data_IF_896318299242
#
_entry.id   IF_896318299242
#
_cell.length_a   1.000
_cell.length_b   1.000
_cell.length_c   1.000
_cell.angle_alpha   90.00
_cell.angle_beta   90.00
_cell.angle_gamma   90.00
#
_symmetry.space_group_name_H-M   'P 1'
#
loop_
_entity.id
_entity.type
_entity.pdbx_description
1 polymer ?
#
# COMPACT_ATOMS: atom_id res chain seq x y z
N UNK A 1 61.55 -69.48 -22.26
CA UNK A 1 60.41 -69.04 -21.10
C UNK A 1 60.24 -67.59 -21.24
N UNK A 2 60.89 -66.34 -21.57
CA UNK A 2 60.37 -65.25 -21.32
C UNK A 2 59.16 -64.75 -22.59
N UNK A 3 58.78 -65.29 -23.64
CA UNK A 3 57.73 -65.39 -24.30
C UNK A 3 56.47 -65.76 -23.79
N UNK A 4 56.60 -66.97 -23.07
CA UNK A 4 55.17 -67.76 -22.28
C UNK A 4 54.86 -66.82 -20.95
N UNK A 5 56.10 -65.70 -20.24
CA UNK A 5 55.79 -64.28 -19.25
C UNK A 5 55.14 -63.57 -20.34
N UNK A 6 55.54 -63.17 -21.42
CA UNK A 6 54.88 -61.93 -21.92
C UNK A 6 53.11 -61.96 -22.45
N UNK A 7 53.10 -63.52 -22.76
CA UNK A 7 51.61 -63.97 -22.98
C UNK A 7 50.89 -63.83 -22.23
N UNK A 8 51.46 -64.59 -21.02
CA UNK A 8 50.61 -64.58 -19.31
C UNK A 8 50.23 -62.96 -19.07
N UNK A 9 51.51 -62.44 -18.71
CA UNK A 9 51.07 -60.63 -18.48
C UNK A 9 50.23 -60.04 -19.56
N UNK A 10 50.35 -60.22 -20.96
CA UNK A 10 49.26 -59.43 -21.49
C UNK A 10 47.86 -60.16 -21.42
N UNK A 11 47.74 -61.38 -21.33
CA UNK A 11 46.44 -62.33 -20.64
C UNK A 11 46.14 -61.55 -19.42
N UNK A 12 46.68 -61.46 -18.75
CA UNK A 12 46.16 -60.88 -17.40
C UNK A 12 46.02 -59.17 -17.29
N UNK A 13 46.37 -58.11 -18.06
CA UNK A 13 46.40 -56.96 -18.53
C UNK A 13 44.96 -57.08 -19.05
N UNK A 14 44.86 -58.17 -20.13
CA UNK A 14 43.28 -57.99 -20.43
C UNK A 14 42.46 -58.33 -19.69
N UNK A 15 42.62 -59.21 -19.03
CA UNK A 15 41.46 -59.75 -17.89
C UNK A 15 41.38 -58.21 -16.54
N UNK A 16 42.27 -57.79 -16.54
CA UNK A 16 42.64 -56.30 -15.19
C UNK A 16 41.78 -54.97 -15.95
N UNK A 17 41.85 -54.70 -17.50
CA UNK A 17 40.81 -53.71 -17.99
C UNK A 17 39.62 -54.32 -18.56
N UNK A 18 39.13 -55.47 -18.11
CA UNK A 18 37.91 -55.97 -18.52
C UNK A 18 37.37 -55.95 -17.02
N UNK A 19 37.74 -56.31 -15.66
CA UNK A 19 37.54 -56.14 -14.69
C UNK A 19 37.43 -54.86 -14.38
N UNK A 20 38.38 -53.32 -14.51
CA UNK A 20 38.01 -52.00 -13.89
C UNK A 20 36.72 -51.36 -14.83
N UNK A 21 36.73 -52.16 -15.95
CA UNK A 21 35.60 -51.72 -17.03
C UNK A 21 34.63 -52.02 -16.59
N UNK A 22 34.15 -53.18 -15.80
CA UNK A 22 33.21 -53.91 -14.77
C UNK A 22 33.07 -53.19 -13.68
N UNK A 23 34.06 -52.72 -12.99
CA UNK A 23 33.81 -51.96 -11.76
C UNK A 23 33.30 -50.40 -12.46
N UNK A 24 33.86 -49.69 -13.50
CA UNK A 24 33.33 -48.52 -13.92
C UNK A 24 31.72 -48.15 -13.87
N UNK A 25 31.40 -49.44 -14.91
CA UNK A 25 29.97 -49.58 -15.57
C UNK A 25 28.59 -49.93 -14.44
N UNK A 26 29.35 -50.73 -13.49
CA UNK A 26 28.80 -51.41 -13.25
C UNK A 26 28.77 -51.71 -11.24
N UNK A 27 30.32 -51.30 -10.80
CA UNK A 27 30.56 -50.49 -9.19
C UNK A 27 29.60 -49.81 -9.06
N UNK A 28 28.76 -50.29 -7.87
CA UNK A 28 27.74 -49.20 -6.96
C UNK A 28 28.39 -48.22 -7.42
N UNK A 29 27.07 -47.29 -7.62
CA UNK A 29 26.65 -46.16 -7.64
C UNK A 29 27.28 -45.43 -6.53
N UNK A 30 27.80 -44.59 -6.16
CA UNK A 30 27.81 -43.52 -5.37
C UNK A 30 26.61 -43.12 -4.79
N UNK A 31 26.12 -44.04 -3.90
CA UNK A 31 24.78 -43.34 -3.06
C UNK A 31 24.58 -41.89 -3.09
N UNK A 32 24.83 -41.18 -3.79
CA UNK A 32 24.45 -39.66 -3.78
C UNK A 32 23.14 -39.81 -3.06
N UNK A 33 23.19 -38.96 -1.60
CA UNK A 33 22.45 -39.16 -0.51
C UNK A 33 21.75 -37.76 -1.29
N UNK A 34 20.62 -38.17 -1.92
CA UNK A 34 19.33 -37.20 -2.20
C UNK A 34 18.82 -36.90 -1.47
N UNK A 35 19.51 -35.48 -0.59
CA UNK A 35 18.91 -34.94 0.61
C UNK A 35 17.42 -34.27 -0.24
N UNK A 36 16.79 -34.66 -0.19
CA UNK A 36 15.09 -34.32 -0.39
C UNK A 36 15.41 -32.55 -0.36
N UNK A 37 15.13 -32.15 -1.42
CA UNK A 37 14.86 -30.48 -1.22
C UNK A 37 13.96 -29.73 -0.09
N UNK A 38 14.65 -29.63 1.01
CA UNK A 38 14.02 -28.63 1.94
C UNK A 38 13.99 -27.44 1.32
N UNK A 39 12.37 -26.99 1.33
CA UNK A 39 11.72 -25.92 0.62
C UNK A 39 11.35 -25.30 1.82
N UNK A 40 11.94 -24.03 1.70
CA UNK A 40 11.52 -23.13 3.11
C UNK A 40 10.02 -22.94 2.98
N UNK A 41 9.49 -22.64 4.26
CA UNK A 41 7.98 -22.46 3.98
C UNK A 41 7.87 -20.50 4.02
N UNK A 42 7.49 -20.66 2.45
CA UNK A 42 6.93 -19.77 2.33
C UNK A 42 5.65 -18.84 2.84
N UNK A 43 5.91 -18.13 3.65
CA UNK A 43 4.56 -17.04 4.61
C UNK A 43 4.41 -16.17 3.71
N UNK A 44 3.31 -16.28 3.06
CA UNK A 44 2.58 -15.10 2.76
C UNK A 44 2.37 -14.32 3.36
N UNK A 45 2.28 -12.95 3.97
CA UNK A 45 1.49 -11.94 4.71
C UNK A 45 0.38 -11.77 4.09
N UNK A 46 -1.00 -12.02 5.18
CA UNK A 46 -2.58 -11.73 4.72
C UNK A 46 -2.65 -10.64 3.77
N UNK A 47 -2.71 -10.47 2.52
CA UNK A 47 -3.03 -9.22 1.70
C UNK A 47 -3.96 -8.37 2.61
N UNK A 48 -3.37 -6.75 2.47
CA UNK A 48 -4.21 -6.18 3.46
C UNK A 48 -5.50 -5.94 3.00
N UNK A 49 -6.29 -5.67 3.60
CA UNK A 49 -7.48 -5.16 3.21
C UNK A 49 -7.92 -4.40 2.63
N UNK A 50 -8.69 -3.91 1.32
CA UNK A 50 -8.63 -2.69 0.44
C UNK A 50 -8.85 -1.56 1.72
N UNK A 51 -9.89 -0.98 2.57
CA UNK A 51 -10.01 -0.16 3.35
C UNK A 51 -8.59 -0.16 3.73
N UNK A 52 -7.29 -0.40 3.58
CA UNK A 52 -6.18 -0.05 4.87
C UNK A 52 -5.00 0.14 3.03
N UNK A 53 -5.30 -0.25 2.46
CA UNK A 53 -4.61 0.33 1.07
C UNK A 53 -5.16 1.46 0.87
N UNK A 54 -5.92 1.38 0.82
CA UNK A 54 -6.90 3.25 0.38
C UNK A 54 -7.03 3.91 1.32
N UNK A 55 -6.39 3.80 2.19
CA UNK A 55 -6.25 4.87 4.06
C UNK A 55 -5.14 6.10 3.27
N UNK A 56 -5.04 6.70 4.62
CA UNK A 56 -4.30 8.19 4.00
C UNK A 56 -2.96 7.75 4.92
N UNK A 57 -2.06 8.03 4.36
CA UNK A 57 -0.58 7.75 5.16
C UNK A 57 -0.92 8.54 6.62
N UNK A 58 -1.27 9.30 6.48
CA UNK A 58 -1.21 10.66 7.63
C UNK A 58 -2.51 11.65 7.64
N UNK A 59 -3.55 11.79 8.74
CA UNK A 59 -3.98 12.69 8.74
C UNK A 59 -4.23 13.72 10.01
N UNK A 60 -3.72 14.83 9.50
CA UNK A 60 -4.03 16.06 9.94
C UNK A 60 -4.89 16.88 10.35
N UNK A 61 -5.44 16.90 11.82
CA UNK A 61 -5.87 17.91 11.94
C UNK A 61 -5.76 19.25 12.55
N UNK A 62 -6.43 20.35 11.96
CA UNK A 62 -5.95 21.54 12.44
C UNK A 62 -7.02 22.20 13.73
N UNK A 63 -7.73 22.72 14.00
CA UNK A 63 -8.63 23.39 14.69
C UNK A 63 -8.11 25.49 15.20
N UNK A 64 -9.03 26.08 14.69
CA UNK A 64 -8.58 27.61 14.91
C UNK A 64 -8.31 27.75 16.43
N UNK A 65 -9.15 27.62 17.02
CA UNK A 65 -8.98 27.31 18.44
C UNK A 65 -7.73 26.72 19.30
N UNK A 66 -7.28 26.13 18.90
CA UNK A 66 -5.87 25.54 19.41
C UNK A 66 -4.74 25.64 18.08
N UNK A 67 -3.58 26.19 18.43
CA UNK A 67 -2.78 26.38 17.66
C UNK A 67 -1.42 25.21 17.17
N UNK A 68 -2.16 24.14 18.30
CA UNK A 68 -1.45 22.90 17.92
C UNK A 68 -1.87 22.13 16.85
N UNK A 69 -1.35 21.24 15.75
CA UNK A 69 -1.62 20.68 14.38
C UNK A 69 -1.82 18.94 15.26
N UNK A 70 -3.05 18.09 15.05
CA UNK A 70 -2.64 16.93 15.65
C UNK A 70 -2.81 16.10 14.52
N UNK A 71 -1.04 15.18 14.82
CA UNK A 71 -1.18 14.62 13.64
C UNK A 71 -1.37 12.97 14.03
N UNK A 72 -1.97 12.11 13.14
CA UNK A 72 -2.51 10.98 13.37
C UNK A 72 -2.14 9.62 12.19
N UNK A 73 -0.89 9.00 12.60
CA UNK A 73 -0.61 8.56 11.79
C UNK A 73 -1.33 7.08 11.38
N UNK A 74 -0.97 6.04 10.07
CA UNK A 74 -1.39 4.91 9.69
C UNK A 74 -1.20 3.98 10.72
N UNK A 75 -2.14 3.20 11.31
CA UNK A 75 -1.96 1.77 12.20
C UNK A 75 -2.33 2.77 13.63
N UNK A 76 -2.56 3.60 13.74
CA UNK A 76 -3.58 4.03 15.08
C UNK A 76 -5.11 3.83 15.38
N UNK A 77 -5.26 3.79 16.28
CA UNK A 77 -6.60 3.30 16.19
C UNK A 77 -7.89 4.72 15.98
N UNK A 78 -7.08 5.88 16.03
CA UNK A 78 -7.84 6.94 16.10
C UNK A 78 -7.86 7.36 14.48
N UNK A 79 -7.23 6.96 13.89
CA UNK A 79 -6.98 6.98 12.56
C UNK A 79 -7.46 6.13 12.03
N UNK A 80 -7.71 5.07 12.11
CA UNK A 80 -8.93 4.50 11.46
C UNK A 80 -10.13 4.77 11.31
N UNK A 81 -10.63 5.20 13.11
CA UNK A 81 -11.91 5.62 13.28
C UNK A 81 -12.11 6.75 12.08
N UNK A 82 -11.41 7.92 12.14
CA UNK A 82 -11.20 8.83 11.69
C UNK A 82 -11.68 8.59 10.47
N UNK A 83 -10.98 8.04 9.19
CA UNK A 83 -10.85 7.56 7.87
C UNK A 83 -11.71 6.93 7.74
N UNK A 84 -12.71 5.97 8.97
CA UNK A 84 -13.98 4.94 8.30
C UNK A 84 -15.20 6.46 7.97
N UNK A 85 -14.75 7.39 9.01
CA UNK A 85 -16.44 8.19 9.28
C UNK A 85 -15.91 9.18 7.70
N UNK A 86 -14.50 9.24 7.54
CA UNK A 86 -14.30 10.47 6.44
C UNK A 86 -14.32 9.70 4.90
N UNK A 87 -13.83 8.83 4.85
CA UNK A 87 -14.58 7.86 3.93
C UNK A 87 -16.25 7.64 3.45
N UNK A 88 -16.34 7.27 4.84
CA UNK A 88 -17.94 6.99 4.52
C UNK A 88 -18.72 8.36 3.81
N UNK A 89 -18.11 9.51 4.40
CA UNK A 89 -18.86 10.72 3.70
C UNK A 89 -18.44 11.21 2.77
N UNK A 90 -17.46 10.98 2.14
CA UNK A 90 -16.65 11.02 0.84
C UNK A 90 -17.59 10.07 -0.50
N UNK A 91 -17.79 9.01 0.25
CA UNK A 91 -18.78 7.97 -0.31
C UNK A 91 -20.63 8.50 -0.94
N UNK A 92 -21.01 9.22 0.15
CA UNK A 92 -21.70 10.00 -0.32
C UNK A 92 -21.97 11.15 -1.59
N UNK A 93 -22.82 10.94 -2.23
CA UNK A 93 -22.69 11.30 -3.79
C UNK A 93 -22.79 13.14 -3.59
N UNK A 94 -21.49 13.56 -3.73
CA UNK A 94 -21.91 14.82 -3.61
C UNK A 94 -22.63 15.57 -4.48
N UNK A 95 -24.05 16.62 -3.99
CA UNK A 95 -24.66 17.06 -4.44
C UNK A 95 -23.78 17.97 -5.02
N UNK A 96 -24.59 18.66 -6.48
CA UNK A 96 -24.02 19.33 -7.67
C UNK A 96 -23.01 20.42 -6.99
N UNK A 97 -21.67 20.26 -6.76
CA UNK A 97 -21.26 21.31 -5.88
C UNK A 97 -20.58 22.33 -7.37
N UNK A 98 -20.56 23.43 -6.85
CA UNK A 98 -19.95 24.69 -8.22
C UNK A 98 -18.35 23.86 -8.02
N UNK A 99 -18.14 23.27 -9.16
CA UNK A 99 -16.58 23.37 -9.10
C UNK A 99 -15.51 25.03 -9.84
N UNK A 100 -14.89 25.26 -8.30
CA UNK A 100 -14.29 26.53 -8.75
C UNK A 100 -12.62 26.04 -8.62
N UNK A 101 -12.25 26.69 -9.95
CA UNK A 101 -10.94 26.35 -9.93
C UNK A 101 -9.84 27.23 -8.77
N UNK A 102 -9.04 26.89 -7.70
CA UNK A 102 -9.05 27.33 -6.61
C UNK A 102 -7.53 28.44 -6.93
N UNK A 103 -7.50 29.27 -6.97
CA UNK A 103 -6.48 30.17 -6.42
C UNK A 103 -5.94 30.07 -5.19
N UNK A 104 -4.23 29.67 -5.23
CA UNK A 104 -3.83 29.70 -4.25
C UNK A 104 -3.79 30.71 -3.19
N UNK A 105 -3.93 31.60 -3.24
CA UNK A 105 -4.63 33.22 -2.44
C UNK A 105 -5.58 32.80 -1.70
N UNK A 106 -7.12 32.67 -2.40
CA UNK A 106 -8.35 32.10 -2.06
C UNK A 106 -8.63 30.83 -1.12
N UNK A 107 -7.35 29.84 -1.32
CA UNK A 107 -7.52 28.64 -0.96
C UNK A 107 -7.28 28.85 0.74
N UNK A 108 -5.88 29.53 1.18
CA UNK A 108 -4.97 30.38 2.15
C UNK A 108 -6.23 31.31 3.09
N UNK A 109 -6.64 31.85 2.41
CA UNK A 109 -7.76 32.93 3.20
C UNK A 109 -8.92 32.32 3.81
N UNK A 110 -9.37 30.83 2.95
CA UNK A 110 -10.27 30.29 3.21
C UNK A 110 -9.85 29.74 4.23
N UNK A 111 -8.65 29.13 4.72
CA UNK A 111 -7.98 27.94 5.82
C UNK A 111 -7.59 28.92 6.80
N UNK A 112 -7.80 30.21 6.81
CA UNK A 112 -7.36 31.15 8.10
C UNK A 112 -9.13 31.63 8.41
N UNK A 113 -10.06 31.40 7.54
CA UNK A 113 -11.85 31.49 8.14
C UNK A 113 -12.07 30.68 8.85
N UNK A 114 -11.35 29.37 7.94
CA UNK A 114 -12.28 28.19 8.57
C UNK A 114 -12.18 27.89 10.26
N UNK A 115 -13.04 27.51 10.69
CA UNK A 115 -12.85 27.00 12.00
C UNK A 115 -12.09 25.71 12.46
N UNK A 116 -12.44 24.74 11.58
CA UNK A 116 -11.47 23.99 11.58
C UNK A 116 -10.76 23.24 10.30
N UNK A 117 -9.58 22.26 9.90
CA UNK A 117 -9.69 21.81 8.93
C UNK A 117 -9.00 20.21 9.06
N UNK A 118 -9.14 19.46 8.30
CA UNK A 118 -8.80 18.17 8.08
C UNK A 118 -7.94 17.87 6.92
N UNK A 119 -6.44 17.08 7.03
CA UNK A 119 -5.83 17.16 5.68
C UNK A 119 -5.30 15.58 5.58
N UNK A 120 -5.74 15.18 4.45
CA UNK A 120 -5.28 13.39 4.38
C UNK A 120 -4.58 13.56 3.51
N UNK A 121 -3.73 12.92 3.81
CA UNK A 121 -2.15 13.02 2.76
C UNK A 121 -2.12 11.26 2.52
N UNK A 122 -2.12 11.02 1.35
CA UNK A 122 -1.74 9.34 0.70
C UNK A 122 -0.45 9.87 0.15
N UNK A 123 0.49 8.37 0.56
CA UNK A 123 1.51 8.06 0.00
C UNK A 123 1.33 6.52 0.02
N UNK A 124 1.73 5.68 -1.01
CA UNK A 124 1.77 6.69 -2.30
C UNK A 124 -0.31 7.09 -2.66
N UNK A 125 0.33 7.90 -3.59
CA UNK A 125 -0.76 8.90 -4.54
C UNK A 125 -1.77 7.97 -4.54
N UNK A 126 -3.28 8.02 -4.09
CA UNK A 126 -4.21 6.83 -4.62
C UNK A 126 -4.86 7.47 -6.28
N UNK A 127 -5.23 5.97 -6.45
CA UNK A 127 -5.51 6.16 -8.16
C UNK A 127 -7.11 6.70 -7.74
N UNK A 128 -7.59 7.51 -8.64
CA UNK A 128 -8.97 7.57 -8.75
C UNK A 128 -10.43 6.76 -8.40
N UNK A 129 -10.37 5.56 -9.06
CA UNK A 129 -11.14 5.05 -9.68
C UNK A 129 -11.75 4.15 -7.46
N UNK A 130 -11.00 4.31 -6.93
CA UNK A 130 -11.06 3.55 -5.79
C UNK A 130 -11.97 4.74 -4.35
N UNK A 131 -12.19 5.77 -4.74
CA UNK A 131 -13.00 7.24 -4.41
C UNK A 131 -14.02 7.29 -5.31
N UNK A 132 -15.08 6.40 -4.83
CA UNK A 132 -16.41 6.16 -5.63
C UNK A 132 -16.72 7.00 -6.93
N UNK A 133 -17.52 6.80 -7.63
CA UNK A 133 -17.96 7.75 -9.10
C UNK A 133 -18.55 8.65 -8.56
N UNK A 134 -18.55 9.36 -7.00
CA UNK A 134 -19.29 10.64 -6.49
C UNK A 134 -18.15 11.64 -6.32
N UNK A 135 -16.72 11.27 -6.74
CA UNK A 135 -15.62 12.52 -6.94
C UNK A 135 -15.51 12.29 -8.13
N UNK A 136 -15.44 13.59 -8.97
CA UNK A 136 -14.67 14.30 -10.22
C UNK A 136 -13.64 13.86 -10.59
N UNK A 137 -13.30 13.31 -12.03
CA UNK A 137 -11.93 12.89 -12.60
C UNK A 137 -10.80 13.49 -11.85
N UNK A 138 -10.23 13.40 -11.26
CA UNK A 138 -8.77 13.69 -10.59
C UNK A 138 -7.86 12.52 -10.92
N UNK A 139 -7.33 12.43 -11.51
CA UNK A 139 -6.25 11.43 -12.17
C UNK A 139 -5.28 10.11 -11.05
N UNK A 140 -4.86 11.61 -10.43
CA UNK A 140 -3.91 10.78 -8.83
C UNK A 140 -4.21 11.91 -7.63
N UNK A 141 -4.69 11.03 -6.73
CA UNK A 141 -4.93 11.79 -5.32
C UNK A 141 -3.61 11.75 -4.50
N UNK A 142 -2.83 13.07 -4.42
CA UNK A 142 -2.16 13.41 -3.47
C UNK A 142 -3.02 13.46 -2.19
N UNK A 143 -3.53 14.87 -1.60
CA UNK A 143 -4.12 15.04 -0.61
C UNK A 143 -5.89 15.53 -0.73
N UNK A 144 -5.99 15.16 0.41
CA UNK A 144 -7.87 16.01 0.32
C UNK A 144 -7.37 16.55 1.88
N UNK A 145 -7.86 18.15 1.09
CA UNK A 145 -8.15 18.62 2.88
C UNK A 145 -9.79 19.00 2.57
N UNK A 146 -9.94 19.26 4.03
CA UNK A 146 -11.86 19.66 4.13
C UNK A 146 -11.97 20.81 5.25
N UNK A 147 -12.51 21.27 5.07
CA UNK A 147 -12.55 22.36 5.97
C UNK A 147 -13.94 23.25 6.09
N UNK A 148 -13.98 24.05 7.51
CA UNK A 148 -15.29 23.88 7.86
C UNK A 148 -15.70 25.65 8.01
N UNK A 149 -16.15 26.24 7.41
CA UNK A 149 -16.45 27.75 7.56
C UNK A 149 -17.75 28.37 7.77
N UNK A 150 -18.53 28.05 8.60
CA UNK A 150 -19.86 28.45 9.47
C UNK A 150 -20.57 27.21 8.83
N UNK A 151 -21.57 27.66 8.45
CA UNK A 151 -22.35 26.69 7.62
C UNK A 151 -21.96 26.04 6.51
N UNK A 152 -20.62 26.36 6.11
CA UNK A 152 -20.30 25.56 4.42
C UNK A 152 -19.19 24.74 4.78
N UNK A 153 -19.11 23.72 4.20
CA UNK A 153 -17.94 22.65 3.79
C UNK A 153 -17.38 22.81 2.84
N UNK A 154 -15.97 23.07 2.60
CA UNK A 154 -15.26 22.91 1.30
C UNK A 154 -13.78 21.82 1.06
N UNK A 155 -14.34 21.14 0.03
CA UNK A 155 -13.50 19.67 -0.27
C UNK A 155 -12.67 20.48 -1.49
N UNK A 156 -11.22 20.49 -0.73
CA UNK A 156 -10.04 20.53 -1.65
C UNK A 156 -9.77 19.24 -2.27
N UNK A 157 -9.35 18.89 -3.51
CA UNK A 157 -8.87 17.72 -4.07
C UNK A 157 -7.43 18.45 -4.88
N UNK A 158 -6.62 18.00 -3.69
CA UNK A 158 -5.27 17.95 -4.64
C UNK A 158 -4.57 16.57 -5.38
N UNK A 159 -4.75 16.95 -6.86
CA UNK A 159 -4.29 16.05 -7.26
C UNK A 159 -3.50 16.37 -8.66
N UNK A 160 -3.66 15.79 -9.99
CA UNK A 160 -3.39 16.23 -10.98
C UNK A 160 -4.13 18.03 -11.84
N UNK A 161 -4.96 17.78 -11.26
CA UNK A 161 -6.03 18.74 -11.24
C UNK A 161 -6.22 19.00 -10.27
N UNK A 162 -6.49 20.43 -9.70
CA UNK A 162 -6.79 21.30 -8.00
C UNK A 162 -7.88 21.15 -8.14
N UNK A 163 -8.85 20.91 -8.15
CA UNK A 163 -10.40 21.03 -7.74
C UNK A 163 -10.89 21.83 -6.31
N UNK A 164 -11.99 22.37 -6.34
CA UNK A 164 -12.51 22.77 -5.07
C UNK A 164 -13.86 22.87 -5.40
N UNK A 165 -14.22 22.63 -4.37
CA UNK A 165 -16.19 21.83 -4.05
C UNK A 165 -16.51 22.46 -2.77
N UNK A 166 -17.57 23.49 -2.92
CA UNK A 166 -18.19 23.42 -1.93
C UNK A 166 -19.70 22.77 -1.96
N UNK A 167 -19.65 22.59 -0.98
CA UNK A 167 -21.29 21.63 -0.36
C UNK A 167 -21.55 22.26 0.98
N UNK A 168 -23.34 21.78 0.76
CA UNK A 168 -23.90 22.63 2.14
C UNK A 168 -24.62 21.07 3.26
N UNK A 169 -24.46 20.41 3.77
CA UNK A 169 -24.71 19.18 4.22
C UNK A 169 -25.48 19.85 6.01
N UNK A 170 -26.59 19.27 5.76
CA UNK A 170 -27.14 19.72 7.18
C UNK A 170 -27.04 18.66 8.41
N UNK A 171 -26.01 17.98 8.06
CA UNK A 171 -25.46 17.46 9.05
C UNK A 171 -24.41 17.77 9.47
N UNK A 172 -24.37 18.92 9.80
CA UNK A 172 -22.95 19.30 10.21
C UNK A 172 -22.61 18.76 11.90
N UNK A 173 -23.02 18.28 12.27
CA UNK A 173 -22.89 17.88 13.51
C UNK A 173 -21.91 16.65 13.45
N UNK A 174 -22.02 15.74 12.25
CA UNK A 174 -21.18 14.68 12.52
C UNK A 174 -19.87 15.40 12.05
N UNK A 175 -19.23 15.99 11.31
CA UNK A 175 -18.05 16.68 11.50
C UNK A 175 -17.53 17.30 12.52
N UNK A 176 -18.43 18.00 12.93
CA UNK A 176 -18.17 18.81 14.64
C UNK A 176 -17.96 17.55 15.66
N UNK A 177 -18.88 16.65 15.39
CA UNK A 177 -18.94 15.64 16.96
C UNK A 177 -17.52 14.81 16.24
N UNK A 178 -17.02 14.22 15.08
CA UNK A 178 -15.89 14.28 15.25
C UNK A 178 -14.65 14.90 15.59
N UNK A 179 -14.49 16.10 15.03
CA UNK A 179 -13.15 16.62 14.92
C UNK A 179 -13.61 17.05 16.87
N UNK A 180 -14.42 17.49 17.30
CA UNK A 180 -14.49 17.31 18.98
C UNK A 180 -14.25 15.70 20.10
N UNK A 181 -14.67 14.65 19.02
CA UNK A 181 -14.44 13.06 20.08
C UNK A 181 -12.86 12.94 19.62
N UNK A 182 -12.36 13.50 18.77
CA UNK A 182 -10.88 13.07 17.92
C UNK A 182 -10.01 14.12 18.78
N UNK A 183 -10.51 15.10 19.43
CA UNK A 183 -9.26 15.88 20.32
C UNK A 183 -9.16 15.73 21.90
#
# INVERSE_FOLDING_TARGET
MPERFKTFFLAGLILLSLYLTYILWFGGRYIEEVVLPRYEFVFFTPVPSPDLLLAPAEIVLQQREKEELILFRRGETVHTHLWQAISALLQRKLPDAAVERPDEAALAALLQEASAAIFLHFAPPLPQNFLADALPAAAELHEIRLFASGDVFYLFLDGREKSLYRWFDPEQKALETLISSAA
#
